data_IF_141008802233
#
_entry.id   IF_141008802233
#
_cell.length_a   1.000
_cell.length_b   1.000
_cell.length_c   1.000
_cell.angle_alpha   90.00
_cell.angle_beta   90.00
_cell.angle_gamma   90.00
#
_symmetry.space_group_name_H-M   'P 1'
#
loop_
_entity.id
_entity.type
_entity.pdbx_description
1 polymer ?
#
# COMPACT_ATOMS: atom_id res chain seq x y z
N UNK A 1 -11.32 7.41 12.90
CA UNK A 1 -11.32 6.01 13.19
C UNK A 1 -10.42 5.96 14.62
N UNK A 2 -9.69 5.96 15.06
CA UNK A 2 -9.16 5.81 16.44
C UNK A 2 -10.66 6.90 17.50
N UNK A 3 -10.77 7.57 17.73
CA UNK A 3 -12.24 8.20 18.15
C UNK A 3 -13.38 7.41 17.60
N UNK A 4 -13.74 7.05 17.10
CA UNK A 4 -14.91 6.38 16.60
C UNK A 4 -14.36 5.11 17.19
N UNK A 5 -13.79 4.18 16.98
CA UNK A 5 -13.12 2.90 18.08
C UNK A 5 -13.53 3.47 19.58
N UNK A 6 -13.00 4.50 19.98
CA UNK A 6 -13.03 4.93 21.44
C UNK A 6 -14.65 5.19 21.76
N UNK A 7 -15.51 5.38 20.85
CA UNK A 7 -16.61 5.57 20.97
C UNK A 7 -17.48 4.64 21.15
N UNK A 8 -17.12 3.49 19.95
CA UNK A 8 -17.87 1.95 19.81
C UNK A 8 -16.85 0.67 19.73
N UNK A 9 -16.22 0.46 20.74
CA UNK A 9 -15.43 -0.61 20.68
C UNK A 9 -15.47 -1.84 20.41
N UNK A 10 -17.01 -2.54 20.20
CA UNK A 10 -17.09 -3.70 19.87
C UNK A 10 -18.06 -3.10 18.67
N UNK A 11 -18.49 -2.71 18.53
CA UNK A 11 -19.40 -2.16 17.38
C UNK A 11 -18.86 -1.66 16.22
N UNK A 12 -18.54 -2.04 15.53
CA UNK A 12 -17.23 -1.65 14.18
C UNK A 12 -18.39 -1.32 13.25
N UNK A 13 -19.42 -1.55 12.95
CA UNK A 13 -20.02 -1.61 11.85
C UNK A 13 -21.09 -0.47 12.32
N UNK A 14 -21.03 0.63 13.82
CA UNK A 14 -21.78 2.06 13.80
C UNK A 14 -20.22 2.52 13.07
N UNK A 15 -19.26 2.40 13.53
CA UNK A 15 -17.84 2.99 13.37
C UNK A 15 -17.96 3.20 11.95
N UNK A 16 -17.94 2.17 11.31
CA UNK A 16 -18.25 1.78 10.00
C UNK A 16 -19.50 3.11 9.04
N UNK A 17 -20.08 3.24 10.01
CA UNK A 17 -21.57 3.80 9.20
C UNK A 17 -20.75 5.61 9.52
N UNK A 18 -20.22 5.73 10.70
CA UNK A 18 -19.84 7.29 10.62
C UNK A 18 -19.00 7.46 9.59
N UNK A 19 -17.60 6.41 9.32
CA UNK A 19 -16.69 6.43 8.53
C UNK A 19 -17.38 6.96 7.21
N UNK A 20 -17.82 5.87 6.37
CA UNK A 20 -19.06 5.99 5.39
C UNK A 20 -19.86 7.08 5.35
N UNK A 21 -20.86 7.85 6.24
CA UNK A 21 -20.81 9.10 6.50
C UNK A 21 -20.00 10.12 6.06
N UNK A 22 -19.09 10.40 6.11
CA UNK A 22 -18.03 11.31 6.49
C UNK A 22 -16.92 11.22 5.39
N UNK A 23 -16.57 10.02 4.72
CA UNK A 23 -15.74 9.98 3.62
C UNK A 23 -16.24 9.46 2.49
N UNK A 24 -17.23 8.84 2.33
CA UNK A 24 -17.61 8.19 1.36
C UNK A 24 -19.05 9.05 0.89
N UNK A 25 -19.79 9.30 1.54
CA UNK A 25 -20.98 10.06 1.02
C UNK A 25 -21.47 11.81 1.02
N UNK A 26 -20.47 12.33 2.35
CA UNK A 26 -20.23 13.84 2.01
C UNK A 26 -19.15 13.70 0.40
N UNK A 27 -19.71 14.87 0.16
CA UNK A 27 -18.95 15.54 -1.22
C UNK A 27 -17.61 16.31 -0.49
N UNK A 28 -17.88 16.95 0.47
CA UNK A 28 -16.50 17.51 0.86
C UNK A 28 -14.91 16.91 1.14
N UNK A 29 -15.35 15.56 1.36
CA UNK A 29 -14.30 14.30 1.46
C UNK A 29 -13.96 13.79 -0.20
N UNK A 30 -15.05 13.57 -0.86
CA UNK A 30 -14.62 13.46 -2.31
C UNK A 30 -14.00 14.43 -3.46
N UNK A 31 -13.64 15.33 -3.63
CA UNK A 31 -13.42 16.29 -4.12
C UNK A 31 -12.66 16.15 -5.70
N UNK A 32 -11.82 14.83 -5.02
CA UNK A 32 -10.95 14.27 -6.05
C UNK A 32 -10.90 12.95 -6.05
N UNK A 33 -11.94 12.09 -5.60
CA UNK A 33 -12.19 10.86 -5.60
C UNK A 33 -11.93 10.23 -6.52
N UNK A 34 -11.76 8.83 -7.47
CA UNK A 34 -12.06 8.20 -8.18
C UNK A 34 -13.45 7.83 -8.58
N UNK A 35 -14.22 8.00 -10.12
CA UNK A 35 -15.17 7.62 -9.83
C UNK A 35 -16.09 8.90 -9.64
N UNK A 36 -16.98 9.51 -10.59
CA UNK A 36 -17.92 11.12 -10.24
C UNK A 36 -19.34 9.83 -10.64
N UNK A 37 -19.35 8.84 -10.58
CA UNK A 37 -20.64 8.00 -10.40
C UNK A 37 -20.80 7.44 -8.92
N UNK A 38 -22.45 7.46 -8.22
CA UNK A 38 -22.85 7.02 -7.28
C UNK A 38 -22.50 6.20 -6.92
N UNK A 39 -21.74 5.52 -5.91
CA UNK A 39 -21.61 4.58 -5.13
C UNK A 39 -19.84 3.78 -5.50
N UNK A 40 -19.19 4.12 -5.94
CA UNK A 40 -17.68 3.76 -5.93
C UNK A 40 -16.51 4.78 -5.56
N UNK A 41 -15.94 4.29 -4.65
CA UNK A 41 -14.74 5.33 -4.38
C UNK A 41 -13.60 4.73 -3.67
N UNK A 42 -12.94 4.63 -4.16
CA UNK A 42 -11.85 4.21 -3.34
C UNK A 42 -10.42 5.46 -3.22
N UNK A 43 -10.88 6.63 -2.72
CA UNK A 43 -9.44 7.48 -2.34
C UNK A 43 -9.17 7.00 -0.90
N UNK A 44 -8.26 7.54 -1.21
CA UNK A 44 -6.49 7.13 -0.70
C UNK A 44 -7.40 7.13 1.31
N UNK A 45 -7.94 8.30 1.70
CA UNK A 45 -8.48 8.80 3.01
C UNK A 45 -9.19 7.41 3.52
N UNK A 46 -10.67 7.42 2.53
CA UNK A 46 -11.79 5.92 2.85
C UNK A 46 -10.37 4.85 3.17
N UNK A 47 -9.91 4.30 1.83
CA UNK A 47 -8.74 2.94 2.17
C UNK A 47 -8.37 3.12 3.78
N UNK A 48 -7.46 4.04 3.66
CA UNK A 48 -6.49 3.95 4.91
C UNK A 48 -7.38 3.89 6.27
N UNK A 49 -8.59 4.33 6.35
CA UNK A 49 -9.56 4.36 7.40
C UNK A 49 -10.36 3.22 7.38
N UNK A 50 -10.66 2.01 6.32
CA UNK A 50 -10.81 0.57 6.29
C UNK A 50 -9.38 -0.06 6.65
N UNK A 51 -8.61 0.39 6.25
CA UNK A 51 -7.28 -0.70 6.94
C UNK A 51 -7.44 -0.79 8.15
N UNK A 52 -6.99 0.89 8.83
CA UNK A 52 -7.32 0.76 10.40
C UNK A 52 -8.64 0.04 10.96
N UNK A 53 -9.58 0.24 10.43
CA UNK A 53 -10.61 -0.52 11.23
C UNK A 53 -10.46 -1.67 11.43
N UNK A 54 -9.83 -2.65 10.11
CA UNK A 54 -9.55 -4.20 9.87
C UNK A 54 -8.62 -4.29 11.77
N UNK A 55 -7.60 -3.80 11.32
CA UNK A 55 -6.92 -3.48 12.91
C UNK A 55 -6.92 -3.07 13.82
N UNK A 56 -7.94 -2.37 14.20
CA UNK A 56 -8.26 -1.84 15.38
C UNK A 56 -9.43 -2.79 15.77
N UNK A 57 -10.41 -3.13 15.39
CA UNK A 57 -11.10 -3.99 15.74
C UNK A 57 -10.94 -5.51 15.15
N UNK A 58 -10.09 -6.17 14.25
CA UNK A 58 -9.44 -6.99 14.27
C UNK A 58 -8.64 -7.75 15.53
N UNK A 59 -8.08 -6.54 16.18
CA UNK A 59 -7.49 -6.69 17.64
C UNK A 59 -6.36 -8.09 17.52
N UNK A 60 -5.44 -7.84 16.26
CA UNK A 60 -4.39 -8.50 16.18
C UNK A 60 -4.60 -9.70 15.45
N UNK A 61 -6.31 -10.67 15.70
CA UNK A 61 -6.52 -11.96 15.16
C UNK A 61 -6.44 -11.37 13.77
N UNK A 62 -5.74 -12.33 13.10
CA UNK A 62 -5.28 -11.78 11.71
C UNK A 62 -6.69 -11.95 10.11
N UNK A 63 -7.32 -13.51 10.74
CA UNK A 63 -8.85 -13.84 10.47
C UNK A 63 -10.15 -12.28 10.64
N UNK A 64 -10.26 -11.77 11.57
CA UNK A 64 -11.25 -10.78 12.15
C UNK A 64 -10.18 -9.37 11.17
N UNK A 65 -9.13 -9.28 11.31
CA UNK A 65 -8.46 -8.17 10.30
C UNK A 65 -9.08 -8.36 8.98
N UNK A 66 -8.48 -9.43 8.36
CA UNK A 66 -9.47 -9.52 7.05
C UNK A 66 -10.79 -9.52 7.12
N UNK A 67 -11.12 -9.67 7.52
CA UNK A 67 -12.78 -9.93 7.27
C UNK A 67 -13.53 -8.81 7.59
N UNK A 68 -13.05 -8.02 8.71
CA UNK A 68 -13.84 -6.86 8.95
C UNK A 68 -13.20 -5.43 7.92
N UNK A 69 -11.83 -5.91 7.62
CA UNK A 69 -10.97 -4.53 6.33
C UNK A 69 -11.78 -4.73 5.03
N UNK A 70 -12.15 -6.14 4.67
CA UNK A 70 -12.48 -6.58 3.60
C UNK A 70 -13.84 -6.01 3.53
N UNK A 71 -15.03 -6.41 4.82
CA UNK A 71 -16.64 -5.78 4.86
C UNK A 71 -16.79 -4.68 4.78
N UNK A 72 -15.58 -3.62 4.31
CA UNK A 72 -15.75 -2.22 4.75
C UNK A 72 -16.23 -1.74 3.21
N UNK A 73 -15.95 -2.56 2.44
CA UNK A 73 -16.03 -2.28 0.96
C UNK A 73 -15.21 -1.59 -0.22
N UNK A 74 -15.69 -1.22 -1.04
CA UNK A 74 -15.04 -0.55 -2.32
C UNK A 74 -13.26 -1.17 -2.92
N UNK A 75 -12.50 -1.11 -1.98
CA UNK A 75 -11.36 -1.74 -2.47
C UNK A 75 -10.60 -2.69 -1.89
N UNK A 76 -11.69 -3.65 -1.91
CA UNK A 76 -11.96 -5.30 -1.11
C UNK A 76 -10.70 -5.78 -1.19
N UNK A 77 -10.02 -5.72 -2.61
CA UNK A 77 -8.41 -6.78 -2.07
C UNK A 77 -6.99 -5.79 -1.77
N UNK A 78 -7.21 -4.41 -1.70
CA UNK A 78 -6.10 -4.06 -1.35
C UNK A 78 -6.22 -3.58 0.19
N UNK A 79 -7.16 -2.92 0.45
CA UNK A 79 -7.50 -3.34 2.44
C UNK A 79 -7.35 -3.72 3.03
N UNK A 80 -7.68 -5.18 2.70
CA UNK A 80 -7.34 -6.59 3.15
C UNK A 80 -6.27 -6.80 3.20
N UNK A 81 -5.82 -6.61 2.40
CA UNK A 81 -4.37 -7.05 2.11
C UNK A 81 -3.49 -6.26 2.69
N UNK A 82 -2.79 -5.12 2.83
CA UNK A 82 -2.15 -4.13 3.61
C UNK A 82 -2.34 -4.23 4.73
N UNK A 83 -4.13 -4.15 5.86
CA UNK A 83 -3.88 -4.51 6.63
C UNK A 83 -3.06 -5.92 7.39
N UNK A 84 -3.66 -7.11 6.76
CA UNK A 84 -2.86 -8.11 7.04
C UNK A 84 -1.40 -7.83 6.71
N UNK A 85 -0.98 -7.59 5.87
CA UNK A 85 0.72 -6.97 5.43
C UNK A 85 1.06 -6.57 7.17
N UNK A 86 0.24 -5.45 7.36
CA UNK A 86 0.85 -4.47 8.78
C UNK A 86 0.86 -5.75 9.82
N UNK A 87 -0.31 -6.12 9.91
CA UNK A 87 -0.50 -6.69 10.75
C UNK A 87 1.15 -8.34 11.17
N UNK A 88 1.06 -8.57 10.05
CA UNK A 88 1.73 -9.82 9.86
C UNK A 88 3.41 -9.78 9.66
N UNK A 89 4.02 -8.49 9.40
CA UNK A 89 4.85 -7.91 9.79
C UNK A 89 5.27 -7.58 11.40
N UNK A 90 4.42 -7.37 12.12
CA UNK A 90 4.80 -7.07 13.43
C UNK A 90 4.67 -8.49 14.14
N UNK A 91 3.82 -9.13 13.38
CA UNK A 91 4.28 -10.99 13.93
C UNK A 91 5.38 -11.74 13.23
N UNK A 92 5.59 -11.08 12.60
CA UNK A 92 7.46 -11.92 11.93
C UNK A 92 6.54 -13.45 11.35
N UNK A 93 7.49 -13.64 9.94
CA UNK A 93 6.82 -15.00 8.97
C UNK A 93 6.76 -16.55 10.07
N UNK A 94 8.33 -16.33 10.72
CA UNK A 94 7.70 -17.75 11.55
C UNK A 94 6.43 -18.00 12.63
N UNK A 95 5.78 -16.76 13.12
CA UNK A 95 4.54 -16.80 13.94
C UNK A 95 3.58 -17.00 13.33
N UNK A 96 3.23 -16.74 11.62
CA UNK A 96 2.06 -16.86 10.84
C UNK A 96 1.87 -18.22 11.02
N UNK A 97 -0.12 -18.24 10.85
CA UNK A 97 -0.39 -19.67 10.61
C UNK A 97 -0.25 -19.80 9.30
N UNK A 98 -0.04 -21.50 9.14
CA UNK A 98 0.57 -22.03 7.91
C UNK A 98 -0.31 -21.71 6.89
N UNK A 99 -1.69 -21.74 7.28
CA UNK A 99 -3.25 -21.37 6.57
C UNK A 99 -2.54 -20.17 5.52
N UNK A 100 -2.12 -18.71 6.00
CA UNK A 100 -1.66 -17.79 5.29
C UNK A 100 -0.52 -18.05 3.85
N UNK A 101 0.31 -19.13 4.29
CA UNK A 101 1.34 -19.22 3.36
C UNK A 101 1.30 -20.47 2.89
N UNK A 102 0.82 -21.41 3.05
CA UNK A 102 0.88 -23.09 2.55
C UNK A 102 0.29 -22.89 0.91
N UNK A 103 -0.47 -21.94 0.29
CA UNK A 103 -1.05 -22.12 -0.80
C UNK A 103 0.45 -20.30 -1.60
N UNK A 104 1.46 -20.45 -1.05
CA UNK A 104 1.70 -19.12 -1.83
C UNK A 104 3.22 -19.98 -2.63
N UNK A 105 2.92 -19.54 -4.28
CA UNK A 105 3.68 -20.24 -5.22
C UNK A 105 4.20 -19.06 -5.93
N UNK A 106 5.94 -18.93 -5.44
CA UNK A 106 6.79 -17.95 -5.07
C UNK A 106 7.74 -17.70 -6.73
N UNK A 107 7.29 -19.27 -7.38
CA UNK A 107 8.34 -19.70 -8.78
C UNK A 107 7.94 -19.33 -10.38
N UNK A 108 6.01 -18.73 -9.93
CA UNK A 108 5.61 -18.77 -11.08
C UNK A 108 5.62 -17.49 -11.81
N UNK A 109 5.80 -16.55 -13.22
CA UNK A 109 5.93 -15.57 -13.00
C UNK A 109 4.23 -15.19 -13.35
N UNK A 110 4.50 -13.76 -12.78
CA UNK A 110 3.38 -12.82 -12.95
C UNK A 110 3.08 -13.23 -14.61
N UNK A 111 1.37 -12.83 -14.69
CA UNK A 111 1.00 -12.97 -16.19
C UNK A 111 1.46 -11.43 -16.75
N UNK A 112 2.08 -11.44 -17.92
CA UNK A 112 2.42 -10.22 -18.75
C UNK A 112 3.75 -9.45 -17.77
N UNK A 113 4.47 -10.13 -16.91
CA UNK A 113 5.68 -9.73 -16.50
C UNK A 113 6.64 -11.04 -17.09
N UNK A 114 8.38 -10.45 -16.98
CA UNK A 114 9.01 -11.60 -16.46
C UNK A 114 9.78 -12.00 -15.47
N UNK A 115 8.80 -11.86 -14.50
CA UNK A 115 9.22 -11.73 -13.02
C UNK A 115 8.22 -12.88 -12.41
N UNK A 116 8.73 -13.86 -11.69
CA UNK A 116 8.31 -14.72 -10.54
C UNK A 116 8.62 -13.58 -9.11
N UNK A 117 8.04 -13.75 -8.34
CA UNK A 117 8.19 -13.58 -6.79
C UNK A 117 9.17 -13.48 -6.42
N UNK A 118 9.96 -14.23 -6.24
CA UNK A 118 11.58 -14.30 -5.89
C UNK A 118 12.45 -13.63 -6.99
N UNK A 119 12.10 -13.35 -8.15
CA UNK A 119 12.65 -12.58 -8.68
C UNK A 119 12.62 -11.08 -8.46
N UNK A 120 10.62 -10.60 -7.78
CA UNK A 120 10.81 -9.24 -7.83
C UNK A 120 11.65 -8.74 -6.83
N UNK A 121 11.61 -10.31 -5.94
CA UNK A 121 12.52 -9.32 -4.30
C UNK A 121 13.97 -9.55 -4.94
N UNK A 122 14.16 -10.14 -5.80
CA UNK A 122 15.81 -10.26 -5.97
C UNK A 122 16.26 -8.11 -6.55
N UNK A 123 15.22 -7.87 -7.68
CA UNK A 123 15.87 -6.87 -8.15
C UNK A 123 15.01 -5.71 -7.30
N UNK A 124 13.98 -5.84 -6.33
CA UNK A 124 13.50 -4.59 -4.99
C UNK A 124 14.98 -4.70 -4.48
N UNK A 125 15.95 -5.92 -4.42
CA UNK A 125 17.25 -5.46 -2.94
C UNK A 125 17.99 -4.99 -3.72
N UNK A 126 18.18 -5.53 -5.19
CA UNK A 126 19.36 -4.60 -5.79
C UNK A 126 19.12 -3.52 -6.15
N UNK A 127 17.50 -2.59 -6.49
CA UNK A 127 17.31 -1.19 -6.47
C UNK A 127 17.64 -0.66 -5.19
N UNK A 128 17.38 -0.90 -4.13
CA UNK A 128 17.47 -0.59 -2.73
C UNK A 128 18.77 -0.67 -2.36
N UNK A 129 19.40 -1.15 -2.85
CA UNK A 129 20.96 -1.37 -2.52
C UNK A 129 21.71 -0.27 -3.65
N UNK A 130 21.04 -0.26 -5.00
CA UNK A 130 21.47 0.83 -5.67
C UNK A 130 20.91 2.54 -5.16
N UNK A 131 19.91 2.63 -4.91
CA UNK A 131 19.78 3.79 -4.51
C UNK A 131 19.96 4.03 -2.82
N UNK A 132 20.15 2.96 -2.13
CA UNK A 132 21.40 4.12 -0.78
C UNK A 132 22.69 4.23 -1.64
N UNK A 133 23.69 3.78 -2.17
CA UNK A 133 24.52 3.89 -2.69
C UNK A 133 24.64 5.27 -3.46
N UNK A 134 23.57 5.70 -4.68
CA UNK A 134 23.24 6.74 -5.15
C UNK A 134 22.74 8.37 -4.41
N UNK A 135 22.26 7.67 -3.18
CA UNK A 135 21.76 8.56 -2.18
C UNK A 135 23.27 9.36 -0.91
N UNK A 136 24.31 8.33 -1.75
CA UNK A 136 25.35 9.08 -0.68
C UNK A 136 25.82 7.97 0.52
N UNK A 137 25.43 6.89 0.50
CA UNK A 137 24.86 6.02 1.77
C UNK A 137 26.03 5.11 1.27
N UNK A 138 26.03 3.64 2.76
CA UNK A 138 27.26 2.63 1.76
C UNK A 138 26.47 1.53 2.98
N UNK A 139 26.97 0.33 2.35
CA UNK A 139 26.81 -0.86 2.87
C UNK A 139 28.03 -1.48 2.93
N UNK A 140 27.88 -2.09 4.49
CA UNK A 140 28.98 -2.37 5.32
C UNK A 140 28.75 -3.94 6.15
N UNK A 141 29.59 -4.00 6.91
CA UNK A 141 29.45 -5.54 7.88
C UNK A 141 29.15 -5.25 9.14
N UNK A 142 28.51 -6.03 10.14
CA UNK A 142 29.33 -6.12 11.26
C UNK A 142 29.92 -6.71 11.88
N UNK A 143 29.73 -6.57 13.24
CA UNK A 143 31.12 -7.80 13.76
C UNK A 143 30.58 -8.97 13.56
N UNK A 144 29.62 -9.35 13.05
CA UNK A 144 28.55 -11.00 13.11
C UNK A 144 28.69 -11.21 12.04
N UNK A 145 28.91 -10.30 10.99
CA UNK A 145 29.23 -10.15 9.16
C UNK A 145 27.89 -9.94 8.60
N UNK A 146 26.66 -9.21 9.64
CA UNK A 146 25.40 -9.10 9.15
C UNK A 146 25.68 -8.00 8.36
N UNK A 147 25.08 -7.40 7.58
CA UNK A 147 24.94 -5.91 6.61
C UNK A 147 24.39 -5.53 6.92
N UNK A 148 24.74 -3.99 7.27
CA UNK A 148 24.38 -2.75 7.80
C UNK A 148 24.49 -1.72 6.39
N UNK A 149 22.74 -0.89 6.46
CA UNK A 149 22.38 -0.15 5.49
C UNK A 149 22.38 0.89 6.26
N UNK A 150 23.65 2.12 5.53
CA UNK A 150 24.27 2.92 6.03
C UNK A 150 23.22 4.20 5.19
N UNK A 151 22.15 4.43 5.60
CA UNK A 151 21.09 5.33 4.82
C UNK A 151 21.65 6.90 5.02
N UNK A 152 22.42 7.79 4.60
CA UNK A 152 22.56 9.17 4.81
C UNK A 152 21.48 10.21 5.35
N UNK A 153 21.35 10.77 6.74
CA UNK A 153 20.37 11.60 7.28
C UNK A 153 20.32 12.84 6.46
N UNK A 154 19.41 13.25 5.46
CA UNK A 154 18.63 14.22 4.23
C UNK A 154 18.21 14.99 5.23
N UNK A 155 18.15 16.37 5.42
CA UNK A 155 16.68 16.79 5.77
C UNK A 155 15.89 17.02 4.98
N UNK A 156 14.32 16.86 5.41
CA UNK A 156 13.43 17.14 4.23
C UNK A 156 13.04 18.14 3.59
N UNK A 157 12.89 18.07 2.13
CA UNK A 157 12.57 19.68 1.80
C UNK A 157 11.48 19.46 1.52
N UNK A 158 10.93 19.68 1.75
CA UNK A 158 9.00 19.61 1.43
C UNK A 158 8.67 20.63 0.38
N UNK A 159 8.49 20.18 -0.82
CA UNK A 159 7.69 21.29 -1.80
C UNK A 159 6.56 22.08 -0.98
N UNK A 160 5.67 22.76 -1.62
CA UNK A 160 4.46 23.76 -1.40
C UNK A 160 3.30 22.66 -1.22
N UNK A 161 2.68 22.63 -0.57
CA UNK A 161 2.09 21.47 -0.11
C UNK A 161 0.29 22.06 -1.43
N UNK A 162 0.76 21.08 -1.84
CA UNK A 162 -0.50 20.78 -2.80
C UNK A 162 -2.43 20.07 -2.69
N UNK A 163 -3.28 20.30 -2.94
CA UNK A 163 -4.25 19.52 -2.85
C UNK A 163 -4.48 18.74 -4.10
N UNK A 164 -4.67 17.62 -4.30
CA UNK A 164 -5.25 16.31 -5.72
C UNK A 164 -6.66 17.11 -5.95
N UNK A 165 -7.38 18.11 -5.71
CA UNK A 165 -8.86 18.47 -6.06
C UNK A 165 -8.05 19.81 -6.74
N UNK A 166 -7.39 20.46 -6.42
CA UNK A 166 -6.97 21.78 -7.41
C UNK A 166 -5.27 21.74 -7.77
N UNK A 167 -5.07 20.87 -7.94
CA UNK A 167 -3.71 20.66 -8.58
C UNK A 167 -3.05 21.87 -8.99
N UNK A 168 -2.02 22.04 -9.58
CA UNK A 168 -1.01 22.93 -10.02
C UNK A 168 -1.07 22.85 -11.29
N UNK A 169 -0.51 23.89 -12.73
CA UNK A 169 -0.40 23.27 -13.59
C UNK A 169 0.26 22.11 -14.32
N UNK A 170 0.18 21.75 -15.24
CA UNK A 170 0.71 20.22 -15.54
C UNK A 170 1.87 20.28 -16.53
N UNK A 171 2.91 19.65 -15.74
CA UNK A 171 4.15 19.61 -15.87
C UNK A 171 4.72 19.69 -17.59
N UNK A 172 3.67 19.11 -18.55
CA UNK A 172 3.85 18.63 -19.87
C UNK A 172 4.85 17.92 -20.10
N UNK A 173 5.09 17.29 -19.10
CA UNK A 173 6.04 15.73 -18.79
C UNK A 173 4.89 14.46 -19.89
N UNK A 174 5.63 14.59 -21.17
CA UNK A 174 5.20 13.52 -22.06
C UNK A 174 6.10 12.75 -22.84
N UNK A 175 6.42 11.47 -23.04
CA UNK A 175 7.52 10.93 -23.86
C UNK A 175 7.78 11.61 -25.41
N UNK A 176 8.80 11.90 -25.73
CA UNK A 176 9.52 12.25 -26.68
C UNK A 176 8.89 11.20 -27.64
N UNK A 177 8.72 11.37 -29.02
CA UNK A 177 8.10 10.15 -30.32
C UNK A 177 9.49 9.75 -30.25
N UNK A 178 10.83 9.58 -30.28
CA UNK A 178 11.58 8.67 -29.87
C UNK A 178 11.71 7.64 -29.19
N UNK A 179 10.95 8.23 -27.57
CA UNK A 179 10.38 7.08 -26.71
C UNK A 179 9.34 6.65 -26.67
N UNK A 180 8.47 6.96 -27.38
CA UNK A 180 7.34 6.26 -27.70
C UNK A 180 7.57 5.35 -29.00
N UNK A 181 8.37 5.31 -29.69
CA UNK A 181 8.60 4.43 -31.08
C UNK A 181 9.43 3.22 -30.28
N UNK A 182 10.14 3.40 -29.02
CA UNK A 182 10.56 1.79 -27.97
C UNK A 182 9.79 1.57 -27.25
N UNK A 183 8.28 1.97 -27.52
CA UNK A 183 7.45 1.58 -26.84
C UNK A 183 6.27 0.38 -27.21
N UNK A 184 7.07 -1.04 -27.49
CA UNK A 184 6.46 -2.05 -28.12
C UNK A 184 6.16 -3.21 -27.54
N UNK A 185 4.99 -3.10 -27.92
CA UNK A 185 4.12 -4.49 -27.29
C UNK A 185 5.23 -6.02 -27.78
N UNK A 186 4.78 -6.58 -27.08
CA UNK A 186 5.89 -7.89 -26.73
C UNK A 186 4.18 -9.27 -27.35
N UNK A 187 4.12 -9.29 -28.54
CA UNK A 187 3.11 -10.42 -28.88
C UNK A 187 3.31 -11.57 -28.15
N UNK A 188 2.34 -12.34 -27.73
CA UNK A 188 2.26 -13.46 -27.34
C UNK A 188 3.14 -13.82 -25.40
N UNK A 189 2.13 -14.73 -25.62
CA UNK A 189 2.10 -14.86 -24.03
C UNK A 189 3.30 -15.66 -23.12
#
# INVERSE_FOLDING_TARGET
MLRWHDEFPEDWETAWQRLNEKYHLNPDYRKASCGKEEGFNIDAKLNGAYIVMGLLYGNGDPDKTIEISTRCGQDSDCNPSSAAGVLFTTLGYNALPEKFTSALKRDIKFSHTAYTFNDLIAVCETLAREAIVHAGGRITKDASGGELFCIPMVAPAPGKAEQCWAPGPVANSRFTDDEKARITEQDTP
#
